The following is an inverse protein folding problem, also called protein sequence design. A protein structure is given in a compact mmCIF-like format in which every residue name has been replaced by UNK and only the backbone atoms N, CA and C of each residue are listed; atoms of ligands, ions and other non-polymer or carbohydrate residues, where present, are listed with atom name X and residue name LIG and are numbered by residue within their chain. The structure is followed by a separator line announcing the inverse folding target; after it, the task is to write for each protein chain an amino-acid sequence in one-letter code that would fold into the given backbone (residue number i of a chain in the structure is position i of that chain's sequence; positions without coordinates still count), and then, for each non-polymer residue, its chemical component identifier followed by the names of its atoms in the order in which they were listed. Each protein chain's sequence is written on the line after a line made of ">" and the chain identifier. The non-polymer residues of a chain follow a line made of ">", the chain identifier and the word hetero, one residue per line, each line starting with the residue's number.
data_IF_016354516999
#
_entry.id   IF_016354516999
#
_cell.length_a   1.000
_cell.length_b   1.000
_cell.length_c   1.000
_cell.angle_alpha   90.00
_cell.angle_beta   90.00
_cell.angle_gamma   90.00
#
_symmetry.space_group_name_H-M   'P 1'
#
loop_
_entity.id
_entity.type
_entity.pdbx_description
1 polymer ?
#
# COMPACT_ATOMS: atom_id res chain seq x y z
N UNK A 1 -22.36 -18.69 37.24
CA UNK A 1 -20.93 -18.36 36.85
C UNK A 1 -20.20 -18.92 35.79
N UNK A 2 -20.22 -18.56 34.37
CA UNK A 2 -20.31 -19.11 33.23
C UNK A 2 -18.90 -18.06 32.97
N UNK A 3 -17.62 -19.21 32.60
CA UNK A 3 -16.31 -18.14 32.69
C UNK A 3 -16.26 -18.42 31.20
N UNK A 4 -15.92 -17.93 30.23
CA UNK A 4 -15.59 -18.07 28.52
C UNK A 4 -16.25 -17.67 26.87
N UNK A 5 -15.24 -16.81 26.52
CA UNK A 5 -13.87 -16.61 26.61
C UNK A 5 -13.35 -15.35 25.27
N UNK A 6 -12.64 -14.76 25.94
CA UNK A 6 -12.27 -13.67 24.72
C UNK A 6 -11.41 -14.04 23.51
N UNK A 7 -12.39 -13.29 22.30
CA UNK A 7 -11.65 -13.78 20.95
C UNK A 7 -11.09 -12.41 20.67
N UNK A 8 -9.69 -12.49 20.59
CA UNK A 8 -8.46 -11.49 20.21
C UNK A 8 -8.78 -12.05 18.38
N UNK A 9 -9.12 -11.14 18.02
CA UNK A 9 -9.13 -11.25 16.49
C UNK A 9 -8.54 -9.99 16.03
N UNK A 10 -6.90 -10.07 15.90
CA UNK A 10 -6.30 -9.10 15.89
C UNK A 10 -6.48 -8.62 13.99
N UNK A 11 -7.34 -7.44 13.64
CA UNK A 11 -6.56 -6.24 13.22
C UNK A 11 -7.79 -5.24 13.15
N UNK A 12 -9.00 -5.42 13.88
CA UNK A 12 -9.77 -4.26 14.03
C UNK A 12 -10.23 -4.12 15.66
N UNK A 13 -10.04 -2.83 15.94
CA UNK A 13 -10.26 -2.41 17.94
C UNK A 13 -11.94 -2.57 17.39
N UNK A 14 -12.14 -2.29 18.78
CA UNK A 14 -13.80 -2.18 18.57
C UNK A 14 -14.37 -0.41 17.61
N UNK A 15 -13.81 0.27 17.67
CA UNK A 15 -13.92 1.59 17.64
C UNK A 15 -13.92 1.30 16.28
N UNK A 16 -13.03 0.77 15.54
CA UNK A 16 -13.10 0.63 13.60
C UNK A 16 -13.99 -0.65 13.41
N UNK A 17 -14.43 -1.43 14.28
CA UNK A 17 -15.75 -2.32 13.97
C UNK A 17 -17.18 -1.21 13.85
N UNK A 18 -17.28 -0.44 14.91
CA UNK A 18 -18.32 0.40 14.66
C UNK A 18 -18.37 1.64 13.72
N UNK A 19 -17.46 2.26 13.24
CA UNK A 19 -17.02 3.11 12.30
C UNK A 19 -17.49 1.92 10.86
N UNK A 20 -16.54 1.03 10.70
CA UNK A 20 -17.17 0.02 9.41
C UNK A 20 -19.11 -0.29 10.00
N UNK A 21 -19.31 -0.76 10.52
CA UNK A 21 -21.07 -0.74 10.60
C UNK A 21 -21.61 0.93 10.36
N UNK A 22 -21.50 1.84 10.80
CA UNK A 22 -21.56 3.33 10.41
C UNK A 22 -21.66 3.81 8.98
N UNK A 23 -20.81 3.12 8.39
CA UNK A 23 -20.56 3.41 7.27
C UNK A 23 -21.38 2.25 6.28
N UNK A 24 -21.48 1.07 6.68
CA UNK A 24 -22.81 0.27 6.42
C UNK A 24 -24.18 1.04 6.29
N UNK A 25 -24.20 1.31 7.66
CA UNK A 25 -25.83 1.68 7.64
C UNK A 25 -25.96 2.87 7.13
N UNK A 26 -24.47 3.77 6.45
CA UNK A 26 -24.94 4.99 5.64
C UNK A 26 -25.37 4.84 4.05
N UNK A 27 -25.26 3.60 3.89
CA UNK A 27 -24.88 2.35 2.11
C UNK A 27 -23.78 2.49 1.82
N UNK A 28 -22.59 2.45 1.89
CA UNK A 28 -21.54 2.35 1.48
C UNK A 28 -21.38 1.28 1.49
N UNK A 29 -20.92 0.34 0.67
CA UNK A 29 -20.43 -1.05 0.48
C UNK A 29 -19.04 -0.61 0.90
N UNK A 30 -18.70 -2.16 1.48
CA UNK A 30 -17.19 -2.11 2.18
C UNK A 30 -16.74 -3.52 1.69
N UNK A 31 -16.20 -3.50 0.76
CA UNK A 31 -14.73 -4.68 0.43
C UNK A 31 -14.07 -4.76 0.89
N UNK A 32 -13.87 -6.16 1.84
CA UNK A 32 -13.01 -6.54 2.90
C UNK A 32 -11.50 -6.96 1.85
N UNK A 33 -10.56 -6.77 2.21
CA UNK A 33 -9.39 -8.03 1.27
C UNK A 33 -7.72 -7.17 2.09
N UNK A 34 -6.82 -7.94 2.00
CA UNK A 34 -5.75 -8.15 2.33
C UNK A 34 -4.61 -7.50 1.14
N UNK A 35 -3.44 -6.82 1.69
CA UNK A 35 -2.82 -5.77 0.84
C UNK A 35 -2.38 -6.46 -0.44
N UNK A 36 -1.87 -7.76 -0.40
CA UNK A 36 -1.37 -8.53 -1.19
C UNK A 36 -2.61 -8.74 -2.11
N UNK A 37 -4.03 -8.59 -1.65
CA UNK A 37 -5.23 -9.22 -2.45
C UNK A 37 -5.65 -8.67 -3.58
N UNK A 38 -4.55 -7.76 -4.31
CA UNK A 38 -4.52 -6.68 -5.74
C UNK A 38 -5.71 -7.30 -6.65
N UNK A 39 -6.19 -8.49 -6.86
CA UNK A 39 -7.23 -8.97 -7.65
C UNK A 39 -8.44 -8.76 -7.20
N UNK A 40 -8.96 -8.65 -5.97
CA UNK A 40 -10.12 -8.40 -5.09
C UNK A 40 -10.56 -6.74 -5.73
N UNK A 41 -9.52 -5.97 -5.46
CA UNK A 41 -9.50 -4.38 -6.02
C UNK A 41 -9.69 -4.18 -7.14
N UNK A 42 -9.45 -5.42 -8.44
CA UNK A 42 -9.42 -5.22 -9.62
C UNK A 42 -10.64 -5.79 -9.72
N UNK A 43 -11.49 -6.65 -9.53
CA UNK A 43 -12.80 -7.30 -9.26
C UNK A 43 -14.20 -6.06 -8.78
N UNK A 44 -13.80 -5.72 -7.79
CA UNK A 44 -14.62 -4.82 -7.15
C UNK A 44 -14.72 -3.55 -8.17
N UNK A 45 -13.40 -2.91 -9.12
CA UNK A 45 -13.44 -2.20 -10.14
C UNK A 45 -14.30 -2.59 -10.91
N UNK A 46 -14.80 -3.61 -10.95
CA UNK A 46 -15.46 -4.28 -12.25
C UNK A 46 -16.86 -4.40 -11.96
N UNK A 47 -17.05 -4.84 -10.82
CA UNK A 47 -18.42 -4.11 -10.07
C UNK A 47 -19.04 -3.26 -9.84
N UNK A 48 -18.62 -2.02 -10.23
CA UNK A 48 -18.82 -0.70 -9.75
C UNK A 48 -19.41 0.03 -11.48
N UNK A 49 -20.18 0.02 -11.77
CA UNK A 49 -20.62 1.36 -12.80
C UNK A 49 -19.87 1.87 -13.14
N UNK A 50 -20.20 3.58 -12.24
CA UNK A 50 -19.64 4.64 -12.47
C UNK A 50 -18.16 5.30 -11.08
N UNK A 51 -17.13 5.55 -11.39
CA UNK A 51 -15.85 5.26 -10.95
C UNK A 51 -15.53 6.69 -11.01
N UNK A 52 -15.53 7.34 -10.62
CA UNK A 52 -14.93 8.90 -10.26
C UNK A 52 -13.45 9.12 -10.53
N UNK A 53 -12.94 7.99 -9.58
CA UNK A 53 -11.34 7.92 -9.54
C UNK A 53 -10.83 6.72 -9.03
N UNK A 54 -9.94 6.17 -9.40
CA UNK A 54 -9.25 4.80 -9.12
C UNK A 54 -7.96 5.26 -8.67
N UNK A 55 -7.54 5.04 -7.40
CA UNK A 55 -6.50 4.94 -6.93
C UNK A 55 -5.45 3.81 -6.48
N UNK A 56 -4.57 2.97 -7.28
CA UNK A 56 -4.11 2.09 -6.36
C UNK A 56 -3.06 2.34 -5.53
N UNK A 57 -2.89 1.57 -4.54
CA UNK A 57 -1.46 1.15 -3.90
C UNK A 57 -0.01 0.99 -4.62
N UNK A 58 -0.03 3.07 -5.17
CA UNK A 58 1.57 3.01 -6.08
C UNK A 58 2.51 3.64 -5.31
N UNK A 59 2.28 4.39 -4.79
CA UNK A 59 2.95 5.25 -3.82
C UNK A 59 4.47 5.23 -3.51
N UNK A 60 5.25 4.81 -4.58
CA UNK A 60 6.27 4.71 -4.37
C UNK A 60 7.27 5.22 -5.81
N UNK A 61 8.34 4.23 -6.00
CA UNK A 61 8.47 4.32 -7.72
C UNK A 61 8.09 4.08 -8.72
N UNK A 62 8.14 4.96 -10.25
CA UNK A 62 7.01 4.55 -11.22
C UNK A 62 7.89 2.96 -11.70
N UNK A 63 7.16 2.07 -11.24
CA UNK A 63 7.67 0.53 -11.79
C UNK A 63 7.83 0.23 -13.28
N UNK A 64 7.28 1.35 -14.09
CA UNK A 64 6.83 1.06 -15.43
C UNK A 64 8.54 1.49 -15.84
N UNK A 65 9.22 2.33 -15.91
CA UNK A 65 10.57 2.89 -15.71
C UNK A 65 11.54 2.43 -15.18
N UNK A 66 11.86 1.48 -14.51
CA UNK A 66 12.85 0.96 -14.03
C UNK A 66 12.75 -0.32 -13.78
N UNK A 67 14.05 -0.55 -13.52
CA UNK A 67 14.43 -2.33 -13.12
C UNK A 67 14.97 -2.52 -11.81
N UNK A 68 14.84 -3.93 -11.26
CA UNK A 68 14.70 -4.36 -10.12
C UNK A 68 15.61 -5.18 -9.85
N UNK A 69 16.25 -5.76 -8.58
CA UNK A 69 16.93 -7.40 -8.70
C UNK A 69 15.22 -8.08 -8.29
N UNK A 70 15.59 -9.43 -8.40
CA UNK A 70 14.47 -10.21 -7.90
C UNK A 70 13.88 -10.70 -6.99
N UNK A 71 13.79 -10.20 -6.00
CA UNK A 71 13.21 -9.89 -4.44
C UNK A 71 12.32 -8.52 -4.74
N UNK A 72 12.55 -7.71 -5.54
CA UNK A 72 11.69 -6.68 -6.00
C UNK A 72 10.98 -6.78 -7.30
N UNK A 73 11.90 -7.17 -8.07
CA UNK A 73 10.86 -7.52 -9.22
C UNK A 73 9.14 -7.99 -9.25
N UNK A 74 9.05 -9.24 -8.22
CA UNK A 74 8.06 -9.99 -8.01
C UNK A 74 6.69 -9.22 -7.45
N UNK A 75 7.12 -7.39 -6.67
CA UNK A 75 6.50 -7.09 -5.91
C UNK A 75 6.03 -5.81 -7.19
N UNK A 76 6.63 -5.97 -8.07
CA UNK A 76 6.48 -4.60 -9.02
C UNK A 76 5.68 -5.09 -10.26
N UNK A 77 6.03 -6.54 -10.60
CA UNK A 77 5.37 -7.35 -11.65
C UNK A 77 3.63 -7.39 -10.63
N UNK A 78 3.41 -7.03 -9.79
CA UNK A 78 1.97 -7.16 -8.85
C UNK A 78 1.40 -5.85 -9.18
N UNK A 79 2.51 -5.08 -9.03
CA UNK A 79 1.83 -3.35 -9.04
C UNK A 79 1.52 -3.52 -10.61
N UNK A 80 2.19 -3.66 -11.52
CA UNK A 80 2.20 -3.66 -13.10
C UNK A 80 0.58 -4.70 -13.57
N UNK A 81 0.47 -5.39 -12.84
CA UNK A 81 -0.63 -6.09 -12.91
C UNK A 81 -1.86 -5.01 -12.38
N UNK A 82 -2.27 -4.83 -11.50
CA UNK A 82 -3.01 -3.82 -10.99
C UNK A 82 -3.19 -2.85 -12.38
N UNK A 83 -1.96 -1.99 -12.95
CA UNK A 83 -2.12 -0.79 -13.98
C UNK A 83 -3.00 -1.35 -14.88
N UNK A 84 -2.56 -2.37 -15.40
CA UNK A 84 -2.63 -2.50 -16.91
C UNK A 84 -4.58 -2.85 -16.45
N UNK A 85 -4.63 -3.69 -14.98
CA UNK A 85 -6.21 -4.05 -14.92
C UNK A 85 -7.04 -2.69 -15.23
N UNK A 86 -6.58 -1.58 -14.42
CA UNK A 86 -7.24 -0.43 -14.39
C UNK A 86 -7.29 0.18 -15.68
N UNK A 87 -6.29 0.15 -16.74
CA UNK A 87 -6.00 0.84 -17.99
C UNK A 87 -6.94 0.11 -18.71
N UNK A 88 -7.13 -1.02 -18.70
CA UNK A 88 -8.44 -2.19 -19.47
C UNK A 88 -9.35 -1.91 -18.61
N UNK A 89 -10.12 -1.38 -17.76
CA UNK A 89 -11.30 -1.01 -17.26
C UNK A 89 -12.01 0.14 -18.04
N UNK A 90 -11.27 1.27 -18.57
CA UNK A 90 -11.49 1.89 -19.46
C UNK A 90 -11.99 2.96 -17.96
N UNK A 91 -11.59 3.00 -16.93
CA UNK A 91 -12.55 4.42 -15.61
C UNK A 91 -11.13 4.95 -15.56
N UNK A 92 -11.62 6.38 -14.98
CA UNK A 92 -10.60 7.21 -14.76
C UNK A 92 -9.70 6.37 -13.49
N UNK A 93 -8.24 6.52 -14.04
CA UNK A 93 -7.51 6.58 -12.45
C UNK A 93 -6.25 7.06 -12.71
N UNK A 94 -5.39 7.30 -11.53
CA UNK A 94 -4.24 8.17 -11.09
C UNK A 94 -3.20 7.20 -10.15
N UNK A 95 -2.09 7.01 -11.20
CA UNK A 95 -0.94 6.60 -10.21
C UNK A 95 -0.26 7.54 -9.63
N UNK A 96 -0.13 7.74 -8.40
CA UNK A 96 0.87 8.28 -7.74
C UNK A 96 2.11 7.82 -7.21
N UNK A 97 3.38 8.92 -7.93
CA UNK A 97 4.71 8.12 -7.54
C UNK A 97 5.20 8.92 -6.23
N UNK A 98 4.92 8.80 -5.33
CA UNK A 98 5.52 9.55 -3.88
C UNK A 98 6.50 9.09 -3.59
N UNK A 99 7.63 8.26 -4.46
CA UNK A 99 8.88 8.41 -4.62
C UNK A 99 9.38 7.90 -2.89
N UNK A 100 10.19 8.32 -2.28
CA UNK A 100 10.63 7.54 -0.88
C UNK A 100 10.11 8.05 0.26
N UNK A 101 9.73 7.71 0.88
CA UNK A 101 8.90 8.14 1.98
C UNK A 101 10.06 8.86 3.40
N UNK A 102 9.91 10.20 3.16
CA UNK A 102 11.58 10.96 4.25
C UNK A 102 11.42 10.14 5.55
N UNK A 103 10.49 10.38 6.38
CA UNK A 103 10.85 9.54 7.86
C UNK A 103 11.11 8.48 7.54
N UNK A 104 10.42 7.52 6.79
CA UNK A 104 10.55 6.04 6.77
C UNK A 104 12.37 5.87 6.58
N UNK A 105 12.65 6.57 5.21
CA UNK A 105 14.33 6.46 5.06
C UNK A 105 15.42 7.40 6.15
N UNK A 106 14.74 7.97 6.39
CA UNK A 106 15.43 8.73 7.08
C UNK A 106 16.13 7.94 8.39
N UNK A 107 15.32 7.11 9.30
CA UNK A 107 15.12 6.16 10.32
C UNK A 107 15.91 5.72 10.23
N UNK A 108 15.88 4.90 9.04
CA UNK A 108 16.77 3.30 8.30
C UNK A 108 18.19 3.82 8.32
N UNK A 109 18.07 5.04 7.63
CA UNK A 109 19.55 5.14 6.77
C UNK A 109 20.78 6.20 7.73
N UNK A 110 19.91 6.98 8.43
CA UNK A 110 20.67 8.04 9.60
C UNK A 110 20.21 7.33 10.99
N UNK A 111 19.11 6.93 11.30
CA UNK A 111 18.70 6.13 12.65
C UNK A 111 19.09 7.42 13.52
N UNK A 112 18.52 8.14 14.13
CA UNK A 112 18.60 9.43 13.92
C UNK A 112 18.69 9.73 15.46
N UNK A 113 17.86 8.07 16.03
CA UNK A 113 17.88 8.12 17.75
C UNK A 113 18.47 7.26 18.34
N UNK A 114 19.69 6.57 17.27
CA UNK A 114 20.54 5.76 18.15
C UNK A 114 22.07 6.58 18.13
N UNK A 115 21.57 6.81 19.94
CA UNK A 115 23.05 7.99 20.58
C UNK A 115 24.16 7.18 20.51
N UNK A 116 24.14 6.07 19.89
CA UNK A 116 25.59 5.09 20.41
C UNK A 116 26.05 4.91 18.76
N UNK A 117 25.08 5.33 17.98
CA UNK A 117 25.55 5.23 16.75
C UNK A 117 27.08 6.22 16.02
N UNK A 118 27.70 5.87 15.85
CA UNK A 118 28.89 7.24 15.68
C UNK A 118 29.39 6.75 13.90
N UNK A 119 28.73 5.88 13.56
CA UNK A 119 29.03 5.26 12.06
C UNK A 119 27.44 5.54 11.03
N UNK A 120 27.86 6.01 9.90
CA UNK A 120 26.46 6.17 9.05
C UNK A 120 27.21 4.97 7.79
N UNK A 121 25.85 3.71 7.34
CA UNK A 121 25.95 2.75 6.49
C UNK A 121 25.39 3.86 5.14
N UNK A 122 26.41 3.81 3.90
CA UNK A 122 26.51 4.05 2.55
C UNK A 122 25.92 2.65 1.60
N UNK A 123 25.28 3.15 1.20
CA UNK A 123 24.84 1.54 0.22
C UNK A 123 25.51 1.89 -1.11
N UNK A 124 26.42 1.43 -1.82
CA UNK A 124 27.20 1.64 -3.24
C UNK A 124 27.94 2.68 -2.94
N UNK A 125 27.80 3.56 -4.09
CA UNK A 125 28.90 4.85 -3.39
C UNK A 125 28.43 5.59 -2.99
N UNK A 126 27.30 6.13 -2.90
CA UNK A 126 26.71 7.18 -2.46
C UNK A 126 26.00 8.54 -3.13
N UNK A 127 26.42 8.44 -4.49
CA UNK A 127 26.73 9.39 -5.22
C UNK A 127 25.08 9.45 -6.19
N UNK A 128 24.91 8.17 -5.74
CA UNK A 128 23.31 8.15 -6.68
C UNK A 128 22.09 9.41 -6.24
N UNK A 129 21.42 9.71 -7.11
CA UNK A 129 20.97 10.73 -6.88
C UNK A 129 19.17 9.88 -7.12
N UNK A 130 18.21 10.63 -6.26
CA UNK A 130 16.97 9.60 -6.44
C UNK A 130 16.20 10.66 -7.36
N UNK A 131 15.83 9.73 -8.96
CA UNK A 131 15.29 10.25 -10.25
C UNK A 131 13.90 9.92 -9.95
N UNK A 132 13.02 11.86 -9.52
CA UNK A 132 12.14 11.38 -9.61
C UNK A 132 11.32 11.88 -10.82
#
# INVERSE_FOLDING_TARGET
>A
MVKSSTVHISIYNTETLQLLKEFESMGITIFQGEVDEHDKLVDALRQVDIVIRFIPSEFGNEVDRISSLPPFKAIFDKKKAVRRAAEKSGKPYTFIFANSFGAYFVNILLRPFDEKLHKVTVYGTGETKYKS
#
